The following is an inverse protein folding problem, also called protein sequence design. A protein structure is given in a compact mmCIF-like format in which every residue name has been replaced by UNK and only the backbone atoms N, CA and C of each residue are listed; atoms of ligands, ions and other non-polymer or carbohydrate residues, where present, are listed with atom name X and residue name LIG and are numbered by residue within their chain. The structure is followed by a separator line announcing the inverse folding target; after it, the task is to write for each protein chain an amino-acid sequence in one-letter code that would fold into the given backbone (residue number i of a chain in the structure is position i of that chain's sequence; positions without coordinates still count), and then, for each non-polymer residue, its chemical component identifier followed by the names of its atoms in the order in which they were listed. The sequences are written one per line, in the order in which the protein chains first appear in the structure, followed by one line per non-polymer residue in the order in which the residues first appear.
data_IF_998454153459
#
_entry.id   IF_998454153459
#
_cell.length_a   1.000
_cell.length_b   1.000
_cell.length_c   1.000
_cell.angle_alpha   90.00
_cell.angle_beta   90.00
_cell.angle_gamma   90.00
#
_symmetry.space_group_name_H-M   'P 1'
#
loop_
_entity.id
_entity.type
_entity.pdbx_description
1 polymer ?
#
# COMPACT_ATOMS: atom_id res chain seq x y z
N UNK A 1 -21.59 -5.26 6.26
CA UNK A 1 -23.29 -4.66 6.53
C UNK A 1 -22.92 -3.75 7.59
N UNK A 2 -22.20 -2.62 7.63
CA UNK A 2 -22.56 -1.67 8.64
C UNK A 2 -23.73 -0.77 7.93
N UNK A 3 -24.75 -0.72 8.75
CA UNK A 3 -26.42 0.50 8.47
C UNK A 3 -24.98 1.56 8.87
N UNK A 4 -25.28 2.37 7.86
CA UNK A 4 -24.98 3.64 7.78
C UNK A 4 -26.26 4.30 8.45
N UNK A 5 -26.25 5.08 9.42
CA UNK A 5 -27.29 6.07 10.49
C UNK A 5 -26.99 7.28 9.85
N UNK A 6 -28.52 7.40 9.05
CA UNK A 6 -28.51 8.29 8.35
C UNK A 6 -29.75 9.50 9.39
N UNK A 7 -28.45 9.75 10.02
CA UNK A 7 -28.83 11.26 10.70
C UNK A 7 -28.22 12.33 9.66
N UNK A 8 -28.78 12.79 8.85
CA UNK A 8 -28.70 14.12 8.12
C UNK A 8 -28.08 14.79 9.37
N UNK A 9 -27.32 15.78 9.61
CA UNK A 9 -26.49 16.78 10.58
C UNK A 9 -27.31 18.07 9.97
N UNK A 10 -28.44 18.25 10.58
CA UNK A 10 -29.18 19.92 10.19
C UNK A 10 -27.92 20.62 10.68
N UNK A 11 -27.99 21.19 9.38
CA UNK A 11 -26.95 22.83 9.16
C UNK A 11 -27.76 23.51 10.34
N UNK A 12 -27.29 24.06 11.41
CA UNK A 12 -27.73 24.91 12.08
C UNK A 12 -27.68 26.78 11.86
N UNK A 13 -28.58 27.04 11.24
CA UNK A 13 -27.74 28.33 10.74
C UNK A 13 -28.94 28.81 12.30
N UNK A 14 -28.14 29.95 13.00
CA UNK A 14 -28.74 30.54 13.49
C UNK A 14 -29.21 31.82 12.91
N UNK A 15 -30.23 31.78 12.38
CA UNK A 15 -30.84 33.00 12.14
C UNK A 15 -30.72 34.63 13.13
N UNK A 16 -29.98 35.26 12.84
CA UNK A 16 -29.97 36.45 14.03
C UNK A 16 -30.81 37.20 13.22
N UNK A 17 -32.14 37.60 13.13
CA UNK A 17 -32.77 38.28 11.64
C UNK A 17 -32.91 40.11 12.18
N UNK A 18 -32.25 40.22 12.07
CA UNK A 18 -32.55 42.10 12.07
C UNK A 18 -32.72 42.89 10.59
N UNK A 19 -33.89 43.25 10.58
CA UNK A 19 -34.92 43.29 9.14
C UNK A 19 -33.87 44.20 8.68
N UNK A 20 -33.61 44.41 7.40
CA UNK A 20 -32.84 45.18 6.78
C UNK A 20 -31.19 45.16 6.45
N UNK A 21 -30.41 44.14 7.02
CA UNK A 21 -29.16 44.20 6.67
C UNK A 21 -29.00 43.13 5.78
N UNK A 22 -28.44 43.70 4.66
CA UNK A 22 -27.55 43.08 3.55
C UNK A 22 -26.24 41.99 3.76
N UNK A 23 -26.32 42.17 5.12
CA UNK A 23 -24.97 41.44 5.65
C UNK A 23 -25.29 40.64 6.83
N UNK A 24 -25.10 39.13 6.63
CA UNK A 24 -25.20 37.67 7.52
C UNK A 24 -23.79 37.21 7.88
N UNK A 25 -24.40 36.36 9.25
CA UNK A 25 -23.10 35.21 9.46
C UNK A 25 -23.86 33.98 9.45
N UNK A 26 -23.54 33.21 8.76
CA UNK A 26 -23.81 31.82 8.56
C UNK A 26 -22.66 30.50 9.44
N UNK A 27 -22.97 30.08 10.38
CA UNK A 27 -21.75 29.33 11.76
C UNK A 27 -22.31 27.88 10.58
N UNK A 28 -20.87 27.21 10.72
CA UNK A 28 -20.64 25.67 9.98
C UNK A 28 -19.55 25.56 11.21
N UNK A 29 -20.38 24.45 12.02
CA UNK A 29 -20.08 23.39 12.61
C UNK A 29 -20.14 21.97 12.25
N UNK A 30 -18.94 21.69 12.40
CA UNK A 30 -18.83 19.92 11.45
C UNK A 30 -17.31 19.34 11.84
N UNK A 31 -17.44 18.09 11.92
CA UNK A 31 -16.25 16.97 12.22
C UNK A 31 -15.63 17.07 10.65
N UNK A 32 -14.40 17.31 11.41
CA UNK A 32 -13.45 16.75 10.15
C UNK A 32 -13.09 15.30 9.63
N UNK A 33 -13.43 14.46 8.75
CA UNK A 33 -12.71 13.61 9.08
C UNK A 33 -11.62 13.50 8.11
N UNK A 34 -10.98 14.41 7.28
CA UNK A 34 -9.62 14.09 6.74
C UNK A 34 -9.57 15.40 6.07
N UNK A 35 -8.41 15.75 5.37
CA UNK A 35 -7.73 16.83 4.45
C UNK A 35 -6.81 15.98 3.56
N UNK A 36 -6.87 16.81 2.51
CA UNK A 36 -6.38 16.84 0.83
C UNK A 36 -5.23 17.40 0.68
N UNK A 37 -3.72 17.69 0.57
CA UNK A 37 -2.73 18.33 0.69
C UNK A 37 -3.11 18.81 -1.01
N UNK A 38 -2.06 19.77 -1.03
CA UNK A 38 -1.71 20.43 -2.33
C UNK A 38 -1.46 19.24 -3.85
N UNK A 39 -0.87 18.14 -3.07
CA UNK A 39 -0.60 17.02 -3.80
C UNK A 39 -1.41 15.47 -4.16
N UNK A 40 -2.58 16.41 -3.88
CA UNK A 40 -3.64 15.26 -3.54
C UNK A 40 -3.76 14.10 -2.64
N UNK A 41 -3.03 14.27 -1.53
CA UNK A 41 -2.60 13.03 -0.75
C UNK A 41 -3.48 13.43 0.48
N UNK A 42 -4.28 12.31 0.60
CA UNK A 42 -5.54 12.31 1.66
C UNK A 42 -4.77 12.02 3.13
N UNK A 43 -5.11 12.80 4.12
CA UNK A 43 -4.47 12.75 5.68
C UNK A 43 -5.86 12.47 6.10
N UNK A 44 -5.79 11.37 6.90
CA UNK A 44 -7.26 10.76 7.76
C UNK A 44 -7.14 11.79 8.86
N UNK A 45 -8.27 12.33 9.85
CA UNK A 45 -8.21 13.38 10.90
C UNK A 45 -8.79 12.90 11.97
N UNK A 46 -8.22 12.42 13.16
CA UNK A 46 -9.39 12.21 14.32
C UNK A 46 -9.94 13.08 14.84
N UNK A 47 -11.06 13.42 15.52
CA UNK A 47 -11.23 14.74 16.39
C UNK A 47 -11.16 15.85 16.52
N UNK A 48 -10.76 16.03 15.20
CA UNK A 48 -10.70 17.79 14.63
C UNK A 48 -12.39 17.94 14.41
N UNK A 49 -12.34 19.36 14.63
CA UNK A 49 -14.12 20.35 14.58
C UNK A 49 -13.99 20.98 13.93
N UNK A 50 -14.56 21.74 12.09
CA UNK A 50 -14.39 22.91 11.96
C UNK A 50 -15.22 23.72 12.57
N UNK A 51 -15.05 24.77 12.96
CA UNK A 51 -15.94 25.75 13.42
C UNK A 51 -15.79 27.17 12.36
N UNK A 52 -16.79 27.19 11.55
CA UNK A 52 -15.74 28.77 10.64
C UNK A 52 -17.12 29.66 10.70
N UNK A 53 -17.35 30.73 10.63
CA UNK A 53 -18.54 31.75 10.44
C UNK A 53 -17.91 32.20 9.23
N UNK A 54 -19.12 31.93 8.02
CA UNK A 54 -19.07 32.12 7.01
C UNK A 54 -19.70 33.75 6.49
N UNK A 55 -18.58 34.69 6.09
CA UNK A 55 -19.68 36.09 5.99
C UNK A 55 -20.71 35.98 4.70
N UNK A 56 -21.74 36.66 4.99
CA UNK A 56 -22.73 36.58 3.78
C UNK A 56 -22.81 37.66 3.25
N UNK A 57 -23.07 38.11 2.06
CA UNK A 57 -23.81 39.04 1.73
C UNK A 57 -25.05 39.08 0.60
N UNK A 58 -25.64 40.31 0.59
CA UNK A 58 -27.11 40.15 -0.37
C UNK A 58 -26.67 40.70 -2.08
N UNK A 59 -26.38 39.75 -2.51
CA UNK A 59 -26.39 40.47 -3.84
C UNK A 59 -27.16 39.99 -4.81
N UNK A 60 -28.26 41.46 -5.77
CA UNK A 60 -29.68 40.75 -6.52
C UNK A 60 -30.27 40.21 -5.78
N UNK A 61 -31.00 40.70 -4.81
CA UNK A 61 -31.38 39.33 -4.00
C UNK A 61 -31.23 37.92 -3.28
N UNK A 62 -30.13 37.66 -3.61
CA UNK A 62 -29.42 36.45 -3.39
C UNK A 62 -27.98 36.22 -2.35
N UNK A 63 -28.48 35.78 -1.51
CA UNK A 63 -27.26 35.51 -0.12
C UNK A 63 -25.78 35.16 -0.83
N UNK A 64 -24.94 35.48 -0.82
CA UNK A 64 -23.77 34.70 -1.50
C UNK A 64 -22.55 34.82 -0.38
N UNK A 65 -21.73 33.97 0.07
CA UNK A 65 -20.30 33.85 0.78
C UNK A 65 -19.44 34.98 0.42
N UNK A 66 -19.27 36.04 1.11
CA UNK A 66 -18.63 37.30 0.93
C UNK A 66 -17.13 36.63 0.97
N UNK A 67 -16.94 36.07 2.44
CA UNK A 67 -15.44 35.60 2.78
C UNK A 67 -15.34 33.89 2.88
N UNK A 68 -14.72 33.41 2.01
CA UNK A 68 -15.00 31.96 1.99
C UNK A 68 -13.40 31.87 2.69
N UNK A 69 -13.44 30.90 3.32
CA UNK A 69 -11.70 30.55 3.62
C UNK A 69 -11.08 29.91 3.02
N UNK A 70 -9.82 29.95 2.85
CA UNK A 70 -8.79 29.19 2.08
C UNK A 70 -9.14 27.94 1.99
N UNK A 71 -8.91 27.29 0.84
CA UNK A 71 -9.15 26.19 0.14
C UNK A 71 -10.57 25.89 -0.03
N UNK A 72 -11.00 24.19 -0.54
CA UNK A 72 -12.10 24.08 -0.47
C UNK A 72 -12.79 22.91 0.61
N UNK A 73 -14.22 23.02 0.93
CA UNK A 73 -14.42 22.35 2.30
C UNK A 73 -15.67 21.63 1.36
N UNK A 74 -15.98 20.93 1.27
CA UNK A 74 -16.70 19.39 0.58
C UNK A 74 -17.04 18.44 1.58
N UNK A 75 -18.22 18.40 1.34
CA UNK A 75 -18.60 16.91 2.22
C UNK A 75 -17.82 15.34 1.72
N UNK A 76 -18.25 14.24 3.00
CA UNK A 76 -17.36 13.10 2.72
C UNK A 76 -18.58 12.98 1.39
N UNK A 77 -19.52 12.64 0.89
CA UNK A 77 -20.63 11.83 0.38
C UNK A 77 -19.91 13.09 -1.47
N UNK A 78 -19.76 14.43 -1.17
CA UNK A 78 -19.43 14.84 -2.69
C UNK A 78 -17.87 14.60 -2.79
N UNK A 79 -16.81 14.61 -1.62
CA UNK A 79 -15.74 13.73 -2.25
C UNK A 79 -16.20 12.16 -2.79
N UNK A 80 -16.67 11.29 -2.39
CA UNK A 80 -17.15 9.87 -2.64
C UNK A 80 -17.65 10.09 -4.15
N UNK A 81 -17.79 11.10 -4.49
CA UNK A 81 -18.89 10.47 -5.92
C UNK A 81 -18.10 11.63 -7.06
N UNK A 82 -17.66 12.61 -6.54
CA UNK A 82 -17.12 13.39 -7.48
C UNK A 82 -15.30 13.90 -7.59
N UNK A 83 -15.11 12.89 -6.99
CA UNK A 83 -13.53 12.91 -6.73
C UNK A 83 -13.07 11.27 -7.06
N UNK A 84 -11.59 11.50 -8.19
CA UNK A 84 -10.98 10.15 -8.65
C UNK A 84 -10.02 9.70 -7.72
N UNK A 85 -9.78 8.64 -7.24
CA UNK A 85 -8.51 7.63 -6.69
C UNK A 85 -7.83 7.10 -8.01
N UNK A 86 -6.32 8.30 -8.17
CA UNK A 86 -5.68 8.27 -9.27
C UNK A 86 -3.94 7.25 -8.31
N UNK A 87 -3.40 6.00 -8.67
CA UNK A 87 -2.35 5.29 -8.28
C UNK A 87 -1.41 6.28 -9.06
N UNK A 88 -0.25 6.79 -8.38
CA UNK A 88 0.78 7.01 -9.18
C UNK A 88 2.29 5.93 -8.57
N UNK A 89 3.09 5.64 -9.42
CA UNK A 89 3.78 4.70 -8.99
C UNK A 89 5.24 4.96 -8.82
N UNK A 90 5.95 4.80 -7.89
CA UNK A 90 7.67 5.04 -7.06
C UNK A 90 8.01 3.45 -7.19
N UNK A 91 9.33 3.79 -7.66
CA UNK A 91 10.23 2.70 -7.34
C UNK A 91 11.08 2.66 -5.86
N UNK A 92 11.09 1.14 -5.48
CA UNK A 92 11.65 0.82 -4.02
C UNK A 92 13.34 1.15 -4.85
N UNK A 93 13.91 1.33 -3.52
CA UNK A 93 15.38 2.11 -3.47
C UNK A 93 15.95 1.03 -4.64
N UNK A 94 15.91 -0.49 -4.36
CA UNK A 94 16.59 -1.49 -4.96
C UNK A 94 16.06 -0.76 -6.96
N UNK A 95 14.73 -0.33 -7.11
CA UNK A 95 14.34 -0.16 -8.31
C UNK A 95 14.04 -2.08 -9.16
N UNK A 96 13.13 -2.67 -8.06
CA UNK A 96 13.21 -3.90 -8.66
C UNK A 96 11.56 -4.10 -8.38
N UNK A 97 10.62 -2.87 -7.91
CA UNK A 97 9.23 -2.87 -8.18
C UNK A 97 8.86 -1.44 -7.84
N UNK A 98 7.82 -1.31 -8.20
CA UNK A 98 6.95 -0.24 -8.75
C UNK A 98 5.72 -0.15 -6.93
N UNK A 99 5.75 0.70 -6.62
CA UNK A 99 5.17 0.54 -5.36
C UNK A 99 3.97 2.19 -5.20
N UNK A 100 2.14 1.71 -5.54
CA UNK A 100 1.50 3.02 -5.74
C UNK A 100 1.99 3.88 -4.67
N UNK A 101 2.08 5.29 -5.01
CA UNK A 101 1.11 5.90 -3.95
C UNK A 101 -0.04 6.91 -4.82
N UNK A 102 -1.26 7.25 -3.84
CA UNK A 102 -2.47 7.15 -4.08
C UNK A 102 -2.93 8.59 -4.02
N UNK A 103 -3.11 9.14 -5.03
CA UNK A 103 -3.71 11.25 -4.83
C UNK A 103 -5.03 10.97 -5.19
N UNK A 104 -5.65 11.87 -4.67
CA UNK A 104 -6.98 12.06 -5.18
C UNK A 104 -7.40 13.33 -5.65
N UNK A 105 -8.32 13.54 -7.27
CA UNK A 105 -8.29 14.66 -7.59
C UNK A 105 -10.10 15.08 -8.10
N UNK A 106 -10.28 16.15 -8.24
CA UNK A 106 -11.79 16.60 -8.56
C UNK A 106 -11.93 15.46 -9.87
N UNK A 107 -12.60 14.62 -10.26
CA UNK A 107 -12.94 13.76 -11.43
C UNK A 107 -12.71 14.62 -12.53
N UNK A 108 -13.04 15.81 -12.64
CA UNK A 108 -13.14 16.64 -14.03
C UNK A 108 -11.76 17.38 -14.15
N UNK A 109 -10.98 16.78 -13.09
CA UNK A 109 -9.39 17.52 -13.34
C UNK A 109 -8.59 16.37 -13.53
N UNK A 110 -8.96 14.73 -13.24
CA UNK A 110 -8.48 13.61 -13.06
C UNK A 110 -8.21 13.22 -14.67
N UNK A 111 -7.07 13.74 -15.09
CA UNK A 111 -6.40 13.57 -16.53
C UNK A 111 -4.36 13.28 -16.65
N UNK A 112 -4.72 12.25 -17.69
CA UNK A 112 -3.10 11.58 -17.73
C UNK A 112 -2.21 12.59 -17.35
N UNK A 113 -2.21 13.85 -17.79
CA UNK A 113 -1.27 15.20 -17.57
C UNK A 113 -1.04 15.40 -15.84
N UNK A 114 -2.55 15.41 -15.23
CA UNK A 114 -2.55 15.26 -13.87
C UNK A 114 -1.92 14.54 -12.60
N UNK A 115 -1.95 13.15 -13.59
CA UNK A 115 -1.07 11.89 -12.62
C UNK A 115 0.01 12.10 -13.15
N UNK A 116 0.99 12.74 -14.11
CA UNK A 116 2.34 12.93 -14.33
C UNK A 116 2.64 14.11 -13.33
N UNK A 117 1.99 15.16 -13.83
CA UNK A 117 2.44 16.08 -13.01
C UNK A 117 2.81 15.68 -11.37
N UNK A 118 1.50 14.85 -10.82
CA UNK A 118 1.85 14.71 -9.19
C UNK A 118 3.23 13.82 -9.05
N UNK A 119 2.99 12.73 -10.07
CA UNK A 119 4.40 12.27 -10.59
C UNK A 119 5.55 12.53 -10.32
N UNK A 120 5.63 13.48 -11.05
CA UNK A 120 7.03 14.58 -11.28
C UNK A 120 7.50 15.33 -10.37
N UNK A 121 6.34 15.59 -9.49
CA UNK A 121 6.36 16.38 -7.96
C UNK A 121 7.31 15.13 -7.05
N UNK A 122 7.50 14.29 -7.56
CA UNK A 122 8.34 13.51 -6.48
C UNK A 122 8.03 12.47 -5.36
N UNK A 123 8.51 11.83 -4.88
CA UNK A 123 8.35 11.27 -3.97
C UNK A 123 7.78 11.95 -2.69
N UNK A 124 6.33 11.74 -2.08
CA UNK A 124 6.28 12.49 -0.77
C UNK A 124 6.63 12.29 0.55
N UNK A 125 7.19 12.77 1.65
CA UNK A 125 7.38 12.79 3.02
C UNK A 125 6.09 11.57 3.64
N UNK A 126 6.34 10.53 4.54
CA UNK A 126 7.43 10.05 4.60
C UNK A 126 7.75 8.80 3.79
N UNK A 127 7.53 8.92 2.57
CA UNK A 127 7.91 7.61 1.55
C UNK A 127 9.50 7.80 0.73
N UNK A 128 9.37 8.98 0.57
CA UNK A 128 10.85 9.34 0.08
C UNK A 128 12.05 8.46 0.93
N UNK A 129 11.99 8.77 2.28
CA UNK A 129 13.04 7.51 2.89
C UNK A 129 13.01 5.74 2.59
N UNK A 130 12.52 6.05 1.74
CA UNK A 130 12.00 4.09 0.89
C UNK A 130 11.81 4.16 -0.04
N UNK A 131 11.21 4.90 -0.93
CA UNK A 131 11.42 5.31 -2.41
C UNK A 131 11.94 5.93 -3.15
N UNK A 132 12.06 6.27 -4.61
CA UNK A 132 12.64 6.98 -5.73
C UNK A 132 11.83 7.26 -6.71
N UNK A 133 12.06 8.33 -7.35
CA UNK A 133 11.32 8.48 -9.14
C UNK A 133 12.72 8.19 -9.93
N UNK A 134 11.88 7.30 -10.90
CA UNK A 134 12.76 6.55 -12.36
C UNK A 134 13.23 7.85 -13.38
N UNK A 135 12.86 9.15 -12.62
CA UNK A 135 12.83 10.12 -13.29
C UNK A 135 14.83 10.80 -12.91
N UNK A 136 15.41 10.60 -13.56
CA UNK A 136 16.60 11.22 -13.19
C UNK A 136 16.58 12.69 -13.17
N UNK A 137 17.50 13.56 -12.54
CA UNK A 137 17.62 14.78 -12.18
C UNK A 137 18.13 15.59 -13.90
N UNK A 138 17.34 16.74 -14.48
CA UNK A 138 17.17 17.09 -15.68
C UNK A 138 16.55 16.39 -16.35
N UNK A 139 15.87 15.35 -16.25
CA UNK A 139 14.75 14.77 -17.05
C UNK A 139 13.32 15.53 -16.87
N UNK A 140 13.08 16.25 -17.72
CA UNK A 140 11.24 16.48 -17.20
C UNK A 140 10.42 16.10 -17.96
N UNK A 141 8.68 16.31 -17.97
CA UNK A 141 7.80 16.37 -18.76
C UNK A 141 7.39 17.58 -19.38
N UNK A 142 7.98 18.01 -20.63
CA UNK A 142 7.54 18.98 -21.40
C UNK A 142 6.55 19.84 -21.82
N UNK A 143 5.19 18.87 -21.68
CA UNK A 143 4.14 20.07 -22.34
C UNK A 143 3.03 18.71 -21.99
N UNK A 144 1.84 18.42 -22.59
CA UNK A 144 0.68 17.80 -22.48
C UNK A 144 0.82 16.43 -23.26
N UNK A 145 0.43 15.79 -22.33
CA UNK A 145 0.36 14.10 -23.40
C UNK A 145 -0.61 14.39 -24.37
N UNK A 146 -0.53 13.72 -25.52
CA UNK A 146 -1.57 13.44 -26.63
C UNK A 146 -2.15 12.01 -27.08
N UNK A 147 -2.96 11.56 -26.85
CA UNK A 147 -3.90 10.18 -26.64
C UNK A 147 -4.47 10.47 -28.23
N UNK A 148 -3.52 9.22 -29.29
CA UNK A 148 -4.27 9.09 -30.40
C UNK A 148 -5.76 8.04 -30.81
N UNK A 149 -6.45 7.98 -31.48
CA UNK A 149 -7.18 7.26 -31.77
C UNK A 149 -7.41 5.61 -31.24
N UNK A 150 -5.95 4.65 -31.35
CA UNK A 150 -5.84 3.66 -30.67
C UNK A 150 -5.89 3.90 -29.86
N UNK A 151 -5.46 4.57 -28.83
CA UNK A 151 -5.37 4.37 -27.33
C UNK A 151 -3.62 4.93 -27.42
N UNK A 152 -3.10 5.09 -28.04
CA UNK A 152 -1.15 5.42 -27.72
C UNK A 152 -1.29 6.50 -27.40
N UNK A 153 -0.87 6.83 -26.03
CA UNK A 153 -0.43 8.36 -25.31
C UNK A 153 1.17 8.06 -26.10
N UNK A 154 1.17 9.72 -25.96
CA UNK A 154 2.82 10.12 -26.12
C UNK A 154 3.00 11.25 -25.62
N UNK A 155 4.10 10.63 -24.26
CA UNK A 155 4.99 11.38 -23.46
C UNK A 155 5.82 12.21 -23.99
N UNK A 156 5.83 13.61 -23.93
CA UNK A 156 7.01 14.30 -24.29
C UNK A 156 7.66 14.55 -22.85
N UNK A 157 9.09 14.48 -23.18
CA UNK A 157 10.29 14.42 -22.47
C UNK A 157 11.26 15.53 -22.96
N UNK A 158 12.36 16.12 -21.74
CA UNK A 158 13.41 16.93 -21.83
C UNK A 158 14.30 16.15 -22.73
N UNK A 159 15.11 17.26 -23.60
CA UNK A 159 15.64 16.21 -25.02
C UNK A 159 16.97 15.51 -24.11
N UNK A 160 17.41 15.83 -22.87
CA UNK A 160 18.08 15.43 -21.76
C UNK A 160 17.56 13.81 -21.48
N UNK A 161 16.32 13.26 -21.84
CA UNK A 161 16.28 12.13 -21.86
C UNK A 161 16.88 10.88 -22.77
N UNK A 162 17.07 11.35 -24.01
CA UNK A 162 18.08 11.02 -24.92
C UNK A 162 19.22 10.60 -24.90
N UNK A 163 19.66 11.05 -23.52
CA UNK A 163 20.90 10.35 -23.29
C UNK A 163 21.08 9.44 -21.99
N UNK A 164 19.81 8.93 -21.62
CA UNK A 164 19.52 8.25 -20.70
C UNK A 164 19.86 6.55 -21.07
N UNK A 165 20.68 5.84 -20.21
CA UNK A 165 21.16 4.22 -20.48
C UNK A 165 19.60 3.68 -20.78
N UNK A 166 19.74 2.63 -21.43
CA UNK A 166 19.26 1.84 -21.84
C UNK A 166 18.24 0.89 -20.41
N UNK A 167 18.78 0.59 -19.54
CA UNK A 167 18.15 0.26 -18.23
C UNK A 167 17.67 1.74 -17.51
N UNK A 168 18.10 2.61 -17.34
CA UNK A 168 17.07 3.62 -17.01
C UNK A 168 16.33 4.21 -17.81
N UNK A 169 15.83 3.84 -19.05
CA UNK A 169 14.67 4.20 -20.15
C UNK A 169 13.98 2.90 -19.70
N UNK A 170 14.15 2.04 -19.50
CA UNK A 170 13.30 0.85 -19.08
C UNK A 170 12.67 1.24 -17.47
N UNK A 171 13.08 1.69 -16.91
CA UNK A 171 12.52 2.02 -15.08
C UNK A 171 11.83 2.98 -15.13
N UNK A 172 12.25 4.20 -16.03
CA UNK A 172 11.49 5.79 -16.50
C UNK A 172 9.67 4.86 -17.59
N UNK A 173 10.38 4.29 -18.25
CA UNK A 173 9.09 3.66 -18.89
C UNK A 173 8.00 2.52 -17.82
N UNK A 174 8.82 1.88 -17.28
CA UNK A 174 8.10 1.45 -16.31
C UNK A 174 6.88 2.25 -14.89
N UNK A 175 7.67 3.43 -14.25
CA UNK A 175 6.88 4.03 -13.57
C UNK A 175 5.87 5.09 -14.20
N UNK A 176 6.29 5.24 -15.28
CA UNK A 176 5.36 6.28 -16.51
C UNK A 176 4.04 5.14 -16.65
N UNK A 177 4.42 4.41 -17.20
CA UNK A 177 3.15 3.08 -17.89
C UNK A 177 2.49 3.07 -17.04
N UNK A 178 2.98 2.43 -15.58
CA UNK A 178 2.10 1.96 -14.49
C UNK A 178 0.87 2.83 -14.06
N UNK A 179 2.01 4.02 -14.02
CA UNK A 179 0.87 5.66 -13.75
C UNK A 179 0.21 5.79 -14.49
N UNK A 180 -0.20 5.54 -15.72
CA UNK A 180 -0.90 5.86 -16.97
C UNK A 180 -1.51 5.27 -17.34
N UNK A 181 -1.63 3.52 -16.74
CA UNK A 181 -2.18 2.69 -17.11
C UNK A 181 -3.87 2.37 -16.11
N UNK A 182 -3.89 3.08 -15.01
CA UNK A 182 -5.31 3.11 -15.02
C UNK A 182 -6.09 4.12 -15.80
N UNK A 183 -6.11 4.72 -16.50
CA UNK A 183 -6.96 5.59 -17.60
C UNK A 183 -7.51 4.19 -18.60
N UNK A 184 -8.75 4.29 -19.12
CA UNK A 184 -9.16 3.66 -20.03
C UNK A 184 -9.37 4.03 -20.97
N UNK A 185 -8.53 4.97 -21.42
CA UNK A 185 -8.86 5.37 -23.34
C UNK A 185 -7.30 5.23 -23.43
N UNK A 186 -5.87 4.58 -22.46
CA UNK A 186 -4.39 4.60 -22.87
C UNK A 186 -4.44 2.87 -22.69
N UNK A 187 -4.21 2.60 -24.03
CA UNK A 187 -3.03 0.76 -24.30
C UNK A 187 -1.82 1.11 -24.49
N UNK A 188 -1.56 1.82 -24.60
CA UNK A 188 -0.02 1.61 -24.91
C UNK A 188 0.66 2.99 -24.66
N UNK A 189 1.81 3.20 -24.53
CA UNK A 189 3.03 4.47 -24.00
C UNK A 189 3.81 4.63 -25.07
N UNK A 190 4.26 5.74 -25.75
CA UNK A 190 5.45 5.98 -26.02
C UNK A 190 5.88 7.41 -25.60
N UNK A 191 7.49 7.43 -25.99
CA UNK A 191 7.95 9.16 -25.44
C UNK A 191 8.36 9.47 -26.42
N UNK A 192 8.81 10.95 -26.33
CA UNK A 192 9.53 11.45 -27.37
C UNK A 192 10.66 12.09 -26.46
N UNK A 193 11.89 12.54 -26.77
CA UNK A 193 12.89 13.66 -26.21
C UNK A 193 13.16 14.66 -27.08
N UNK A 194 13.05 16.11 -26.44
CA UNK A 194 13.24 17.48 -27.75
C UNK A 194 12.18 17.40 -28.46
N UNK A 195 11.35 16.28 -28.83
CA UNK A 195 10.32 16.16 -30.08
C UNK A 195 10.45 15.29 -30.89
N UNK A 196 11.84 14.41 -30.60
CA UNK A 196 12.09 13.06 -31.15
C UNK A 196 11.83 11.87 -30.81
N UNK A 197 11.38 10.49 -31.53
CA UNK A 197 11.09 9.55 -30.56
C UNK A 197 12.34 8.93 -29.96
N UNK A 198 11.85 8.65 -28.85
CA UNK A 198 12.78 7.96 -27.83
C UNK A 198 12.60 6.29 -28.04
N UNK A 199 14.04 5.54 -28.00
CA UNK A 199 13.76 4.30 -28.08
C UNK A 199 14.11 3.95 -26.90
N UNK A 200 13.06 2.84 -26.86
CA UNK A 200 12.63 2.07 -25.46
C UNK A 200 13.17 0.38 -25.98
N UNK A 201 13.50 -0.14 -24.86
CA UNK A 201 14.25 -1.65 -24.80
C UNK A 201 12.79 -2.45 -24.88
N UNK A 202 12.88 -3.66 -25.81
CA UNK A 202 11.61 -4.53 -25.92
C UNK A 202 10.17 -3.88 -26.33
N UNK A 203 10.33 -2.34 -27.24
CA UNK A 203 9.59 -1.91 -27.60
C UNK A 203 8.69 -2.10 -28.59
N UNK A 204 7.67 -1.80 -29.17
CA UNK A 204 6.88 -2.38 -30.62
C UNK A 204 7.67 -1.39 -31.61
N UNK A 205 7.18 -2.16 -33.05
CA UNK A 205 7.92 -1.34 -33.83
C UNK A 205 8.00 0.38 -34.22
N UNK A 206 6.54 0.53 -33.21
CA UNK A 206 6.26 2.14 -33.49
C UNK A 206 6.62 2.84 -32.50
N UNK A 207 7.76 1.83 -31.03
CA UNK A 207 8.27 2.44 -30.35
C UNK A 207 7.55 2.71 -28.83
N UNK A 208 5.77 2.18 -28.86
CA UNK A 208 5.08 1.89 -27.66
C UNK A 208 5.32 0.95 -27.24
N UNK A 209 4.78 0.86 -25.57
CA UNK A 209 5.28 -0.44 -24.51
C UNK A 209 3.88 0.08 -24.07
N UNK A 210 3.76 -1.24 -23.18
CA UNK A 210 2.35 -1.72 -22.58
C UNK A 210 2.39 -2.14 -21.23
N UNK A 211 1.58 -2.00 -20.43
CA UNK A 211 2.41 -2.31 -19.12
C UNK A 211 2.21 -3.94 -18.96
N UNK A 212 2.07 -4.81 -19.87
CA UNK A 212 2.55 -6.34 -19.48
C UNK A 212 4.34 -6.45 -20.01
N UNK A 213 4.69 -4.91 -20.16
CA UNK A 213 6.08 -5.50 -20.40
C UNK A 213 7.01 -5.60 -19.32
N UNK A 214 6.25 -4.30 -18.24
CA UNK A 214 6.61 -4.10 -16.89
C UNK A 214 6.10 -4.88 -15.74
N UNK A 215 5.71 -6.19 -16.15
CA UNK A 215 4.63 -6.90 -15.21
C UNK A 215 5.56 -6.95 -13.97
N UNK A 216 7.11 -7.76 -13.99
CA UNK A 216 7.74 -7.86 -13.06
C UNK A 216 7.93 -6.77 -11.83
N UNK A 217 7.98 -5.78 -12.47
CA UNK A 217 7.78 -4.50 -10.82
C UNK A 217 6.39 -4.99 -10.43
N UNK A 218 5.12 -4.92 -10.86
CA UNK A 218 3.82 -5.30 -10.06
C UNK A 218 4.33 -5.80 -8.84
N UNK A 219 4.06 -5.25 -7.64
CA UNK A 219 3.72 -5.67 -6.35
C UNK A 219 2.83 -6.46 -6.40
N UNK A 220 1.51 -6.89 -7.02
CA UNK A 220 0.20 -7.54 -6.20
C UNK A 220 0.53 -9.35 -7.56
N UNK A 221 0.35 -9.89 -6.32
CA UNK A 221 0.77 -11.38 -7.61
C UNK A 221 -0.61 -11.33 -8.01
N UNK A 222 -1.24 -11.64 -9.35
CA UNK A 222 -2.26 -11.52 -10.04
C UNK A 222 -3.13 -13.21 -9.57
N UNK A 223 -2.74 -14.02 -8.76
CA UNK A 223 -2.60 -14.98 -8.57
C UNK A 223 -3.36 -15.46 -6.96
N UNK A 224 -4.28 -15.31 -6.69
CA UNK A 224 -5.07 -16.05 -5.36
C UNK A 224 -5.04 -17.43 -5.74
N UNK A 225 -4.39 -18.37 -4.92
CA UNK A 225 -4.67 -19.91 -4.39
C UNK A 225 -6.15 -19.58 -3.83
N UNK A 226 -7.25 -20.39 -4.96
CA UNK A 226 -8.78 -20.99 -4.06
C UNK A 226 -8.50 -22.17 -3.41
N UNK A 227 -7.63 -22.24 -2.75
CA UNK A 227 -7.29 -23.26 -2.05
C UNK A 227 -6.90 -22.88 -0.16
N UNK A 228 -7.67 -23.06 0.50
CA UNK A 228 -7.82 -22.65 2.29
C UNK A 228 -7.24 -23.76 3.01
N UNK A 229 -6.15 -23.12 3.63
CA UNK A 229 -5.56 -24.37 4.91
C UNK A 229 -6.22 -24.40 6.17
N UNK A 230 -6.33 -24.97 6.40
CA UNK A 230 -7.11 -25.54 8.06
C UNK A 230 -6.37 -26.35 8.53
N UNK A 231 -6.78 -26.74 9.87
CA UNK A 231 -6.00 -27.48 10.86
C UNK A 231 -7.40 -28.16 11.64
N UNK A 232 -7.82 -29.71 11.08
CA UNK A 232 -9.01 -30.36 11.96
C UNK A 232 -8.52 -31.37 12.69
N UNK A 233 -8.77 -31.17 13.99
CA UNK A 233 -8.37 -32.00 15.25
C UNK A 233 -6.54 -32.14 15.05
N UNK A 234 -6.11 -31.38 15.21
CA UNK A 234 -5.18 -31.51 14.67
C UNK A 234 -3.81 -31.67 13.59
N UNK A 235 -4.72 -32.23 12.64
CA UNK A 235 -4.33 -32.56 11.33
C UNK A 235 -4.15 -31.36 10.28
N UNK A 236 -3.49 -31.09 9.60
CA UNK A 236 -3.42 -29.84 8.88
C UNK A 236 -3.48 -30.16 7.37
N UNK A 237 -4.49 -29.72 6.41
CA UNK A 237 -4.97 -30.07 5.20
C UNK A 237 -5.54 -28.87 4.70
N UNK A 238 -5.95 -29.12 3.42
CA UNK A 238 -6.50 -27.98 2.17
C UNK A 238 -7.75 -28.34 2.16
N UNK A 239 -8.68 -27.19 2.14
CA UNK A 239 -10.27 -27.03 1.85
C UNK A 239 -9.99 -26.61 0.59
N UNK A 240 -11.05 -26.76 -0.17
CA UNK A 240 -11.23 -26.25 -1.39
C UNK A 240 -12.01 -25.25 -1.17
N UNK A 241 -11.85 -23.71 -1.90
CA UNK A 241 -12.84 -22.76 -1.84
C UNK A 241 -14.22 -23.18 -1.84
N UNK A 242 -14.72 -24.20 -1.96
CA UNK A 242 -15.99 -24.68 -1.66
C UNK A 242 -16.62 -25.06 -0.20
N UNK A 243 -16.02 -24.79 0.59
CA UNK A 243 -15.86 -25.53 1.84
C UNK A 243 -15.82 -26.97 2.07
N UNK A 244 -15.71 -27.71 1.07
CA UNK A 244 -15.70 -29.11 1.11
C UNK A 244 -14.62 -29.50 0.61
N UNK A 245 -14.87 -30.97 1.33
CA UNK A 245 -13.40 -31.96 1.43
C UNK A 245 -12.13 -31.55 1.52
N UNK A 246 -11.84 -31.96 2.85
CA UNK A 246 -10.72 -31.70 3.53
C UNK A 246 -9.76 -32.38 3.15
N UNK A 247 -8.42 -31.87 2.70
CA UNK A 247 -7.53 -33.29 2.53
C UNK A 247 -6.11 -32.95 2.99
N UNK A 248 -6.13 -33.94 3.93
CA UNK A 248 -4.69 -33.98 5.07
C UNK A 248 -3.23 -34.01 4.09
N UNK A 249 -2.16 -33.32 4.58
CA UNK A 249 -1.41 -32.95 4.34
C UNK A 249 -0.72 -33.77 4.07
N UNK A 250 0.24 -34.54 3.30
CA UNK A 250 1.43 -35.54 3.76
C UNK A 250 2.38 -34.83 4.20
N UNK A 251 3.16 -35.48 5.21
CA UNK A 251 4.22 -35.76 6.07
C UNK A 251 3.75 -35.43 7.48
N UNK A 252 4.58 -35.08 8.57
CA UNK A 252 4.67 -34.72 9.64
C UNK A 252 3.59 -34.08 10.01
N UNK A 253 2.84 -33.01 9.23
CA UNK A 253 1.87 -32.30 9.79
C UNK A 253 0.73 -32.83 9.34
N UNK A 254 0.79 -33.67 8.54
CA UNK A 254 -0.88 -34.42 8.28
C UNK A 254 -1.29 -35.17 9.89
N UNK A 255 -0.09 -35.92 10.11
CA UNK A 255 -0.10 -37.05 10.78
C UNK A 255 -1.16 -36.85 12.18
N UNK A 256 -1.40 -35.36 12.71
CA UNK A 256 -1.81 -35.17 14.11
C UNK A 256 -1.23 -35.26 15.24
N UNK A 257 -1.59 -34.76 16.39
CA UNK A 257 -0.71 -34.96 17.73
C UNK A 257 -0.61 -36.49 18.32
N UNK A 258 -0.99 -37.48 17.80
CA UNK A 258 -0.66 -38.97 18.02
C UNK A 258 0.50 -39.68 18.58
N UNK A 259 1.62 -38.76 17.84
CA UNK A 259 2.73 -39.03 18.11
C UNK A 259 3.47 -38.03 19.12
N UNK A 260 4.09 -38.85 20.11
CA UNK A 260 5.25 -38.75 20.53
C UNK A 260 6.28 -37.51 20.16
N UNK A 261 6.36 -36.62 19.42
CA UNK A 261 7.49 -36.03 18.61
C UNK A 261 7.27 -34.71 18.81
N UNK A 262 7.95 -33.90 19.31
CA UNK A 262 7.95 -32.43 20.00
C UNK A 262 6.96 -31.96 18.42
N UNK A 263 7.61 -32.43 17.06
CA UNK A 263 7.02 -31.46 15.86
C UNK A 263 5.47 -31.90 15.80
N UNK A 264 4.67 -32.85 16.14
CA UNK A 264 3.35 -32.74 16.02
C UNK A 264 2.79 -32.26 17.23
N UNK A 265 3.46 -32.28 18.18
CA UNK A 265 2.80 -30.69 19.36
C UNK A 265 2.80 -29.59 19.34
N UNK A 266 3.90 -29.10 18.07
CA UNK A 266 3.87 -27.90 17.29
C UNK A 266 2.95 -27.82 16.35
N UNK A 267 2.24 -28.89 15.38
CA UNK A 267 1.03 -28.68 14.51
C UNK A 267 -0.41 -28.56 15.64
N UNK A 268 -0.72 -29.37 16.63
CA UNK A 268 -1.51 -29.57 17.24
C UNK A 268 -2.25 -28.24 18.18
N UNK A 269 -1.35 -27.62 18.53
CA UNK A 269 -1.99 -26.49 20.00
C UNK A 269 -1.89 -24.97 19.61
N UNK A 270 -1.46 -24.21 18.84
CA UNK A 270 -1.70 -23.46 18.43
C UNK A 270 -1.25 -22.38 17.24
N UNK A 271 -1.82 -22.92 16.16
CA UNK A 271 -1.42 -22.52 14.79
C UNK A 271 -1.26 -20.82 14.66
N UNK A 272 -0.62 -20.31 14.42
CA UNK A 272 -0.57 -18.85 13.75
C UNK A 272 -0.44 -19.23 12.26
N UNK A 273 -1.37 -19.26 11.77
CA UNK A 273 -1.19 -19.66 10.47
C UNK A 273 -0.14 -19.59 9.77
N UNK A 274 0.18 -21.15 8.99
CA UNK A 274 1.41 -21.02 8.49
C UNK A 274 1.09 -20.42 6.88
N UNK A 275 2.50 -19.67 6.59
CA UNK A 275 2.55 -19.05 5.54
C UNK A 275 3.45 -19.85 4.08
N UNK A 276 2.70 -19.96 2.98
CA UNK A 276 3.28 -21.00 1.52
C UNK A 276 4.56 -19.79 1.19
N UNK A 277 5.29 -20.34 0.77
CA UNK A 277 6.15 -19.82 0.05
C UNK A 277 5.65 -19.70 -2.21
N UNK A 278 5.37 -18.87 -2.40
CA UNK A 278 4.22 -18.93 -3.32
C UNK A 278 5.21 -19.42 -4.49
N UNK A 279 6.61 -19.60 -4.93
CA UNK A 279 7.13 -20.00 -5.80
C UNK A 279 8.04 -21.30 -5.53
N UNK A 280 7.91 -22.23 -4.87
CA UNK A 280 8.46 -23.53 -4.85
C UNK A 280 7.86 -24.85 -5.00
N UNK A 281 8.31 -25.64 -6.39
CA UNK A 281 7.99 -26.59 -6.92
C UNK A 281 8.10 -27.12 -5.06
N UNK A 282 6.83 -27.99 -5.00
CA UNK A 282 6.93 -28.64 -3.06
C UNK A 282 6.48 -27.04 -2.65
N UNK A 283 5.80 -27.30 -1.49
CA UNK A 283 5.30 -25.36 -1.26
C UNK A 283 6.32 -25.91 0.22
N UNK A 284 7.05 -24.97 0.41
CA UNK A 284 7.78 -24.61 1.68
C UNK A 284 7.30 -23.99 2.48
N UNK A 285 6.97 -24.58 3.81
CA UNK A 285 5.56 -23.83 4.69
C UNK A 285 6.96 -22.96 5.90
N UNK A 286 6.28 -22.32 6.61
CA UNK A 286 6.82 -21.39 7.62
C UNK A 286 5.85 -21.31 8.79
N UNK A 287 6.24 -21.38 9.77
CA UNK A 287 5.29 -21.28 11.19
C UNK A 287 6.32 -20.88 12.66
N UNK A 288 5.63 -20.83 13.49
CA UNK A 288 6.18 -20.29 14.65
C UNK A 288 5.39 -21.35 15.66
N UNK A 289 6.47 -22.39 16.61
CA UNK A 289 6.43 -23.24 17.58
C UNK A 289 5.22 -22.78 18.43
N UNK A 290 4.73 -23.98 18.89
CA UNK A 290 3.23 -23.89 19.90
C UNK A 290 3.77 -22.66 21.23
N UNK A 291 5.54 -22.78 21.59
CA UNK A 291 5.58 -21.91 22.64
C UNK A 291 5.72 -20.65 22.35
N UNK A 292 5.92 -20.43 20.75
CA UNK A 292 6.70 -19.04 20.23
C UNK A 292 7.88 -18.78 20.28
N UNK A 293 9.15 -19.78 20.38
CA UNK A 293 10.14 -19.37 20.59
C UNK A 293 11.01 -19.38 19.36
N UNK A 294 10.58 -20.66 18.24
CA UNK A 294 11.00 -21.16 17.28
C UNK A 294 10.37 -20.57 15.96
N UNK A 295 11.11 -20.06 15.40
CA UNK A 295 10.51 -19.87 13.53
C UNK A 295 10.66 -21.19 12.94
N UNK A 296 10.23 -22.08 12.30
CA UNK A 296 10.27 -23.01 11.91
C UNK A 296 10.24 -23.19 10.13
N UNK A 297 10.80 -23.89 9.36
CA UNK A 297 10.40 -24.08 7.67
C UNK A 297 10.30 -25.96 7.71
N UNK A 298 9.41 -26.01 6.79
CA UNK A 298 9.89 -27.50 6.16
C UNK A 298 9.24 -27.79 4.70
N UNK A 299 9.60 -28.58 4.38
CA UNK A 299 9.26 -29.06 2.89
C UNK A 299 7.66 -30.07 2.95
N UNK A 300 6.74 -29.38 2.11
CA UNK A 300 5.76 -30.09 2.50
C UNK A 300 5.78 -32.07 1.62
N UNK A 301 5.25 -32.40 2.86
CA UNK A 301 5.84 -34.20 2.74
C UNK A 301 6.73 -34.27 3.58
N UNK A 302 7.76 -33.70 3.77
CA UNK A 302 9.12 -33.93 4.73
C UNK A 302 8.74 -34.18 5.99
N UNK A 303 9.23 -35.22 6.53
CA UNK A 303 9.14 -35.66 8.04
C UNK A 303 10.25 -34.54 8.82
N UNK A 304 11.25 -33.83 7.98
CA UNK A 304 12.05 -33.00 9.10
C UNK A 304 11.59 -31.33 8.92
N UNK A 305 12.01 -31.02 10.02
CA UNK A 305 11.24 -29.52 10.18
C UNK A 305 12.60 -28.79 10.99
N UNK A 306 13.32 -27.95 10.31
CA UNK A 306 14.64 -27.21 11.02
C UNK A 306 13.79 -25.68 11.45
N UNK A 307 14.68 -25.37 12.53
CA UNK A 307 14.48 -23.99 13.15
C UNK A 307 15.66 -22.43 12.49
N UNK A 308 14.78 -22.20 11.98
CA UNK A 308 15.47 -20.88 11.07
C UNK A 308 16.02 -19.85 12.16
N UNK A 309 15.30 -19.52 12.89
CA UNK A 309 15.28 -18.35 14.11
C UNK A 309 14.57 -19.41 15.05
N UNK A 310 15.24 -18.64 16.62
CA UNK A 310 15.03 -18.37 18.31
C UNK A 310 14.26 -17.05 18.42
N UNK A 311 13.25 -16.66 19.17
CA UNK A 311 13.37 -15.24 19.85
C UNK A 311 12.02 -15.55 21.03
N UNK A 312 11.30 -14.67 21.47
CA UNK A 312 10.35 -14.82 22.55
C UNK A 312 8.95 -13.93 21.86
N UNK A 313 8.42 -15.14 22.03
CA UNK A 313 6.81 -14.76 21.72
C UNK A 313 6.57 -14.36 20.41
N UNK A 314 7.25 -15.07 19.62
CA UNK A 314 7.50 -14.66 18.09
C UNK A 314 6.13 -14.69 17.44
N UNK A 315 5.60 -13.39 16.97
CA UNK A 315 4.74 -13.69 16.09
C UNK A 315 4.39 -14.25 14.72
N UNK A 316 3.20 -14.29 13.93
CA UNK A 316 2.88 -15.04 12.59
C UNK A 316 3.73 -14.66 11.81
N UNK A 317 4.96 -15.54 10.90
CA UNK A 317 5.74 -15.26 10.57
C UNK A 317 4.73 -14.60 8.92
N UNK A 318 5.56 -13.81 8.03
CA UNK A 318 5.03 -12.85 6.76
C UNK A 318 6.46 -13.95 5.86
N UNK A 319 6.31 -14.17 4.79
CA UNK A 319 6.88 -14.27 4.09
C UNK A 319 6.89 -13.54 2.65
N UNK A 320 8.29 -12.90 2.26
CA UNK A 320 8.46 -11.73 1.48
C UNK A 320 8.31 -12.13 0.12
N UNK A 321 8.37 -11.03 -0.70
CA UNK A 321 8.40 -11.72 -2.29
C UNK A 321 9.78 -12.33 -2.92
N UNK A 322 11.01 -11.40 -1.91
CA UNK A 322 12.06 -12.28 -1.92
C UNK A 322 12.49 -13.77 -1.41
N UNK A 323 11.32 -14.43 -0.99
CA UNK A 323 11.24 -15.39 -0.06
C UNK A 323 11.81 -15.07 1.08
N UNK A 324 12.27 -14.03 1.45
CA UNK A 324 12.79 -14.09 2.61
C UNK A 324 11.34 -13.97 4.40
N UNK A 325 11.91 -14.11 5.01
CA UNK A 325 10.70 -14.32 6.20
C UNK A 325 10.63 -13.33 7.29
N UNK A 326 9.29 -13.02 7.40
CA UNK A 326 10.21 -11.61 8.49
C UNK A 326 8.73 -12.27 9.77
N UNK A 327 9.64 -12.33 10.97
CA UNK A 327 8.85 -11.76 12.35
C UNK A 327 8.93 -10.88 13.36
N UNK A 328 8.15 -10.85 14.35
CA UNK A 328 8.64 -10.02 15.60
C UNK A 328 8.41 -11.23 16.68
N UNK A 329 9.83 -10.24 17.36
CA UNK A 329 10.13 -10.70 18.52
C UNK A 329 9.65 -9.96 19.89
N UNK A 330 9.22 -10.27 21.18
CA UNK A 330 8.82 -9.02 22.48
C UNK A 330 10.42 -8.93 22.87
N UNK A 331 11.13 -9.69 22.91
CA UNK A 331 12.59 -9.83 23.74
C UNK A 331 13.39 -7.76 22.85
N UNK A 332 13.21 -6.94 23.50
CA UNK A 332 13.58 -5.73 23.12
C UNK A 332 13.21 -5.72 21.47
N UNK A 333 11.92 -4.82 21.14
CA UNK A 333 10.92 -5.37 19.89
C UNK A 333 11.67 -5.57 18.93
N UNK A 334 12.55 -6.52 18.78
CA UNK A 334 12.87 -7.33 17.32
C UNK A 334 12.52 -7.35 16.51
N UNK A 335 12.70 -6.75 15.17
CA UNK A 335 12.06 -6.98 13.92
C UNK A 335 13.24 -8.72 13.26
N UNK A 336 13.36 -9.46 13.15
CA UNK A 336 13.86 -10.71 13.01
C UNK A 336 13.45 -11.10 11.38
N UNK A 337 14.44 -10.77 10.68
CA UNK A 337 14.20 -11.43 9.11
C UNK A 337 15.46 -12.39 9.10
N UNK A 338 14.80 -13.76 8.02
CA UNK A 338 15.83 -14.55 7.59
C UNK A 338 15.94 -14.64 5.97
N UNK A 339 16.77 -14.09 5.24
CA UNK A 339 16.95 -14.77 4.11
C UNK A 339 16.40 -15.06 2.93
N UNK A 340 16.39 -15.39 1.89
CA UNK A 340 16.38 -16.87 1.27
C UNK A 340 17.65 -17.80 1.15
N UNK A 341 18.79 -17.24 1.63
CA UNK A 341 20.06 -17.90 1.54
C UNK A 341 20.45 -18.16 2.64
N UNK A 342 19.40 -18.12 3.98
CA UNK A 342 19.22 -18.84 5.34
C UNK A 342 19.93 -17.50 6.86
N UNK A 343 20.73 -16.47 5.70
CA UNK A 343 21.23 -15.33 6.78
C UNK A 343 20.22 -14.72 7.53
N UNK A 344 20.21 -14.61 8.92
CA UNK A 344 19.91 -14.06 9.90
C UNK A 344 20.16 -12.89 9.83
N UNK A 345 19.26 -11.65 9.82
CA UNK A 345 19.27 -10.31 10.56
C UNK A 345 17.89 -10.05 11.68
N UNK A 346 18.77 -9.42 12.64
CA UNK A 346 17.88 -8.71 13.52
C UNK A 346 17.77 -7.11 14.04
N UNK A 347 16.66 -6.77 13.84
CA UNK A 347 16.98 -5.05 13.97
C UNK A 347 16.03 -4.87 15.34
N UNK A 348 16.52 -4.21 16.20
CA UNK A 348 15.93 -3.48 17.27
C UNK A 348 15.07 -2.55 16.88
N UNK A 349 13.53 -2.40 17.15
CA UNK A 349 12.84 -1.46 16.52
C UNK A 349 12.23 -0.60 17.29
N UNK A 350 12.18 0.81 17.56
CA UNK A 350 11.99 1.32 18.51
C UNK A 350 9.98 1.57 18.35
N UNK A 351 9.17 1.36 19.34
CA UNK A 351 7.75 0.85 19.15
C UNK A 351 7.17 2.59 19.99
N UNK A 352 7.98 3.05 20.56
CA UNK A 352 7.28 3.86 21.85
C UNK A 352 6.68 3.21 23.09
N UNK A 353 7.57 2.12 23.58
CA UNK A 353 7.21 1.31 24.79
C UNK A 353 5.91 0.78 24.27
N UNK A 354 5.39 0.43 23.11
CA UNK A 354 4.15 -0.50 22.27
C UNK A 354 5.39 -2.25 21.87
N UNK A 355 4.05 -3.23 21.91
CA UNK A 355 4.66 -4.15 21.83
C UNK A 355 3.85 -4.25 20.32
N UNK A 356 4.46 -5.31 19.17
CA UNK A 356 3.53 -5.92 17.97
C UNK A 356 2.50 -6.83 18.65
N UNK A 357 1.30 -6.89 18.13
CA UNK A 357 0.70 -8.07 18.45
C UNK A 357 0.26 -8.53 17.14
N UNK A 358 0.09 -8.31 16.44
CA UNK A 358 0.04 -8.61 14.69
C UNK A 358 0.60 -7.81 13.70
N UNK A 359 0.68 -8.35 12.53
CA UNK A 359 1.32 -7.43 11.61
C UNK A 359 0.98 -8.31 10.37
N UNK A 360 1.23 -7.24 9.18
CA UNK A 360 1.04 -7.93 7.58
C UNK A 360 0.97 -6.76 6.95
N UNK A 361 2.89 -7.73 6.16
CA UNK A 361 3.51 -7.09 5.18
C UNK A 361 2.05 -6.37 3.93
N UNK A 362 2.70 -5.14 3.26
CA UNK A 362 1.89 -4.97 2.07
C UNK A 362 2.81 -5.82 0.98
N UNK A 363 1.95 -6.78 -0.18
CA UNK A 363 2.48 -6.83 -1.14
C UNK A 363 3.45 -6.37 -1.69
N UNK A 364 3.58 -4.74 -1.41
CA UNK A 364 4.61 -4.05 -2.33
C UNK A 364 6.16 -3.84 -1.23
N UNK A 365 5.81 -4.46 -0.32
CA UNK A 365 6.92 -5.20 0.85
C UNK A 365 8.25 -4.33 1.33
N UNK A 366 6.87 -2.93 1.47
CA UNK A 366 7.71 -1.32 1.69
C UNK A 366 6.52 -0.93 3.02
N UNK A 367 5.74 -1.38 2.68
CA UNK A 367 4.40 -1.01 4.26
C UNK A 367 4.34 -2.31 4.88
N UNK A 368 3.89 -2.14 5.76
CA UNK A 368 3.56 -3.15 7.02
C UNK A 368 2.51 -2.64 8.07
N UNK A 369 1.21 -2.91 8.15
CA UNK A 369 0.32 -2.92 9.00
C UNK A 369 0.52 -3.44 10.18
N UNK A 370 0.52 -2.96 11.59
CA UNK A 370 0.58 -2.89 12.82
C UNK A 370 -0.34 -3.05 13.34
N UNK A 371 -0.50 -4.07 14.23
CA UNK A 371 -1.43 -3.93 15.64
C UNK A 371 -0.57 -3.56 17.01
N UNK A 372 -0.56 -2.62 17.17
CA UNK A 372 0.39 -2.30 18.60
C UNK A 372 -0.71 -2.51 19.96
N UNK A 373 0.26 -2.64 21.08
CA UNK A 373 -0.55 -2.61 22.38
C UNK A 373 0.42 -2.48 22.99
N UNK A 374 -0.49 -0.90 24.69
CA UNK A 374 0.25 -0.29 25.02
C UNK A 374 -0.43 -0.97 26.59
N UNK A 375 -0.23 -1.65 27.21
CA UNK A 375 -0.91 -1.74 28.57
C UNK A 375 -2.10 -2.41 27.99
N UNK A 376 -3.08 -1.75 28.08
CA UNK A 376 -4.53 -2.29 27.77
C UNK A 376 -5.03 -1.22 26.61
N UNK A 377 -4.61 -0.41 26.28
CA UNK A 377 -5.10 -0.05 24.81
C UNK A 377 -4.26 -0.71 23.63
N UNK A 378 -5.01 -0.64 22.22
CA UNK A 378 -4.31 -1.47 21.01
C UNK A 378 -4.89 0.00 19.95
N UNK A 379 -3.57 0.22 19.25
CA UNK A 379 -3.81 0.77 17.97
C UNK A 379 -3.39 0.58 16.79
N UNK A 380 -3.85 0.79 15.71
CA UNK A 380 -3.54 0.01 14.19
C UNK A 380 -2.49 1.02 14.05
N UNK A 381 -1.37 0.78 13.42
CA UNK A 381 -0.32 1.26 12.78
C UNK A 381 0.21 1.16 11.47
N UNK A 382 0.75 2.05 10.76
CA UNK A 382 1.20 1.49 9.25
C UNK A 382 2.76 2.38 9.59
N UNK A 383 3.65 1.07 9.31
CA UNK A 383 5.35 1.60 9.57
C UNK A 383 5.71 1.36 7.74
N UNK A 384 6.57 1.82 7.83
CA UNK A 384 7.42 1.63 6.22
C UNK A 384 8.83 0.70 6.94
N UNK A 385 8.84 -0.15 5.93
CA UNK A 385 10.33 -1.09 5.75
C UNK A 385 11.19 -0.75 4.49
N UNK A 386 12.67 -0.21 4.94
CA UNK A 386 13.70 -0.18 4.39
C UNK A 386 14.70 -1.00 4.71
N UNK A 387 15.77 -0.94 2.84
CA UNK A 387 16.31 -2.48 3.56
C UNK A 387 17.73 -1.26 3.22
N UNK A 388 18.27 -1.10 3.77
CA UNK A 388 19.88 -0.57 4.29
C UNK A 388 21.55 -1.79 4.49
N UNK A 389 22.16 -1.75 3.67
CA UNK A 389 23.81 -2.42 4.37
C UNK A 389 22.83 -4.11 4.53
N UNK A 390 21.54 -4.42 3.93
CA UNK A 390 21.04 -5.73 3.63
C UNK A 390 20.41 -5.83 4.88
N UNK A 391 20.49 -4.98 6.08
CA UNK A 391 19.22 -4.95 6.92
C UNK A 391 17.87 -4.25 6.55
N UNK A 392 17.21 -5.19 7.35
CA UNK A 392 15.04 -4.49 7.15
C UNK A 392 15.19 -3.62 8.26
N UNK A 393 14.91 -2.45 8.30
CA UNK A 393 14.71 -1.48 9.12
C UNK A 393 13.00 -1.23 8.95
N UNK A 394 12.52 -1.28 10.12
CA UNK A 394 11.19 -0.60 10.34
C UNK A 394 11.26 1.38 11.02
N UNK A 395 10.74 1.67 10.35
CA UNK A 395 10.44 3.23 10.42
C UNK A 395 9.16 4.07 10.16
N UNK A 396 9.00 5.27 10.54
CA UNK A 396 7.98 6.17 9.79
C UNK A 396 6.55 5.57 10.58
N UNK A 397 6.42 4.96 11.76
CA UNK A 397 5.02 4.02 12.69
C UNK A 397 4.10 5.49 12.41
N UNK A 398 3.31 5.40 11.78
CA UNK A 398 2.09 6.22 12.21
C UNK A 398 0.61 5.79 12.30
N UNK A 399 0.31 6.06 13.46
CA UNK A 399 -1.02 5.40 14.09
C UNK A 399 -2.15 5.79 13.20
N UNK A 400 -3.21 4.68 12.63
CA UNK A 400 -4.46 5.30 12.10
C UNK A 400 -5.62 5.35 12.62
N UNK A 401 -6.21 6.52 12.71
CA UNK A 401 -7.20 6.53 13.63
C UNK A 401 -8.38 5.86 13.46
N UNK A 402 -9.04 5.01 14.56
CA UNK A 402 -10.33 4.12 14.34
C UNK A 402 -11.71 4.82 14.53
#
# INVERSE_FOLDING_TARGET
LHRVDRRQRQMCIRDSHKPASTVATAALQAPVVGQIDSRGHYHPTSSQTLNHDFGMAQESGQWRISRPPEGVLISQYTFQRSWSTIPIYFLTEAADRLVPDVIHLPSAAADPDAALRAMTAGVPEPLDAVLRTALPDGVTVTGTTSVDAVGVVTVPLSASAAQLSPSQRRLLASQVTWTLNGFAAISRIRFTAGGSLLSLPEAAEDQSVSADLYAEFIPFPATHSPTVVAVIKGQMGRVAASGHNFRIMPGALGRGATTNNSVAEVASTQFTMPMISPRSPGAIWHAVSADRRSLLTWQEGSEDIQVLATGVNLRRPQVLRDHSIMTFSDTDPTLIVVGSDGARMSTVVDLGGCRVTSFSVAPDAVRVALVLERGKTRALGIGLLSRQEGAVHLSHITDIPL
#
